data_IF_121033139483
#
_entry.id   IF_121033139483
#
_cell.length_a   1.000
_cell.length_b   1.000
_cell.length_c   1.000
_cell.angle_alpha   90.00
_cell.angle_beta   90.00
_cell.angle_gamma   90.00
#
_symmetry.space_group_name_H-M   'P 1'
#
loop_
_entity.id
_entity.type
_entity.pdbx_description
1 polymer ?
#
# COMPACT_ATOMS: atom_id res chain seq x y z
N UNK A 1 -6.54 -5.91 -45.60
CA UNK A 1 -8.06 -6.32 -44.75
C UNK A 1 -8.60 -5.18 -44.36
N UNK A 2 -9.75 -4.83 -44.74
CA UNK A 2 -10.26 -3.72 -44.15
C UNK A 2 -10.79 -3.67 -42.86
N UNK A 3 -10.36 -2.79 -41.70
CA UNK A 3 -10.62 -2.99 -40.95
C UNK A 3 -12.05 -3.05 -40.36
N UNK A 4 -13.13 -3.69 -39.97
CA UNK A 4 -14.42 -3.99 -39.94
C UNK A 4 -14.76 -3.38 -38.42
N UNK A 5 -14.08 -3.84 -37.20
CA UNK A 5 -14.62 -3.22 -36.26
C UNK A 5 -13.49 -2.23 -35.79
N UNK A 6 -13.52 -1.31 -34.41
CA UNK A 6 -12.74 -0.65 -33.57
C UNK A 6 -12.32 -1.04 -32.43
N UNK A 7 -11.92 -2.11 -32.17
CA UNK A 7 -11.53 -3.06 -30.52
C UNK A 7 -11.06 -1.79 -30.01
N UNK A 8 -11.50 -1.24 -28.76
CA UNK A 8 -11.02 -0.21 -27.90
C UNK A 8 -11.30 -0.50 -26.53
N UNK A 9 -10.69 -0.44 -25.04
CA UNK A 9 -11.23 -0.62 -24.26
C UNK A 9 -11.17 1.01 -23.66
N UNK A 10 -12.76 0.81 -23.17
CA UNK A 10 -13.48 2.29 -23.28
C UNK A 10 -12.78 3.03 -21.90
N UNK A 11 -12.75 4.08 -22.30
CA UNK A 11 -12.03 5.54 -21.21
C UNK A 11 -10.58 4.46 -20.47
N UNK A 12 -9.55 3.74 -21.30
CA UNK A 12 -8.43 3.49 -21.39
C UNK A 12 -7.10 4.08 -22.08
N UNK A 13 -6.40 5.12 -21.24
CA UNK A 13 -5.21 5.43 -22.04
C UNK A 13 -4.07 4.48 -21.81
N UNK A 14 -3.62 3.78 -23.13
CA UNK A 14 -2.37 3.56 -22.72
C UNK A 14 -1.81 4.30 -22.24
N UNK A 15 -0.70 5.36 -23.22
CA UNK A 15 0.00 6.17 -22.81
C UNK A 15 0.16 6.77 -21.23
N UNK A 16 -1.54 7.09 -20.91
CA UNK A 16 -1.64 7.24 -19.45
C UNK A 16 -0.73 6.40 -18.12
N UNK A 17 -1.13 4.64 -18.99
CA UNK A 17 -1.30 4.03 -18.06
C UNK A 17 0.21 3.66 -18.05
N UNK A 18 1.29 3.62 -19.05
CA UNK A 18 2.29 3.27 -18.88
C UNK A 18 3.43 4.44 -18.42
N UNK A 19 2.76 5.92 -18.47
CA UNK A 19 3.49 7.08 -17.91
C UNK A 19 3.10 7.07 -16.11
N UNK A 20 2.24 6.33 -15.33
CA UNK A 20 1.68 6.15 -14.11
C UNK A 20 2.80 5.11 -14.18
N UNK A 21 2.72 4.36 -14.47
CA UNK A 21 4.02 2.78 -14.52
C UNK A 21 5.35 3.37 -13.94
N UNK A 22 6.05 4.09 -15.19
CA UNK A 22 7.00 4.89 -14.97
C UNK A 22 7.08 5.49 -13.56
N UNK A 23 6.03 6.84 -13.01
CA UNK A 23 6.03 7.75 -12.08
C UNK A 23 6.00 6.33 -10.86
N UNK A 24 5.45 5.58 -10.87
CA UNK A 24 5.49 4.30 -9.66
C UNK A 24 6.59 3.44 -9.56
N UNK A 25 7.37 3.28 -10.51
CA UNK A 25 8.47 2.57 -10.52
C UNK A 25 9.68 3.34 -10.10
N UNK A 26 9.79 4.77 -10.41
CA UNK A 26 10.47 6.03 -9.76
C UNK A 26 10.48 6.29 -8.14
N UNK A 27 8.76 6.28 -7.90
CA UNK A 27 8.73 6.36 -6.82
C UNK A 27 8.80 5.18 -5.78
N UNK A 28 9.19 4.18 -5.98
CA UNK A 28 9.85 2.76 -5.37
C UNK A 28 11.25 2.46 -5.11
N UNK A 29 11.65 3.38 -5.93
CA UNK A 29 13.07 3.75 -5.05
C UNK A 29 13.08 4.79 -3.99
N UNK A 30 12.41 5.17 -4.18
CA UNK A 30 12.15 6.39 -2.59
C UNK A 30 12.19 5.39 -1.52
N UNK A 31 10.93 5.16 -1.85
CA UNK A 31 10.23 3.53 -1.27
C UNK A 31 10.68 2.66 -0.04
N UNK A 32 12.15 2.16 -1.10
CA UNK A 32 13.06 1.53 -0.55
C UNK A 32 14.40 1.63 0.28
N UNK A 33 14.31 3.22 -0.05
CA UNK A 33 15.33 4.28 0.85
C UNK A 33 14.45 4.56 2.33
N UNK A 34 13.28 4.73 2.22
CA UNK A 34 12.53 5.26 3.58
C UNK A 34 12.39 4.00 4.70
N UNK A 35 11.74 2.62 3.92
CA UNK A 35 11.87 1.49 4.34
C UNK A 35 13.16 1.10 5.11
N UNK A 36 14.27 1.42 4.68
CA UNK A 36 15.75 0.90 5.03
C UNK A 36 15.75 2.03 6.31
N UNK A 37 15.65 3.23 6.43
CA UNK A 37 15.64 4.80 7.31
C UNK A 37 14.59 3.99 8.48
N UNK A 38 13.51 3.70 8.12
CA UNK A 38 12.83 3.69 9.21
C UNK A 38 12.99 2.10 9.77
N UNK A 39 13.59 1.07 9.52
CA UNK A 39 14.08 -0.04 9.84
C UNK A 39 15.63 0.35 11.00
N UNK A 40 15.73 1.29 10.12
CA UNK A 40 17.44 1.42 11.23
C UNK A 40 16.79 2.68 12.41
N UNK A 41 16.11 3.32 12.00
CA UNK A 41 15.36 4.47 13.42
C UNK A 41 14.90 2.98 14.30
N UNK A 42 14.42 2.19 13.57
CA UNK A 42 13.97 0.88 14.92
C UNK A 42 12.64 1.68 15.04
N UNK A 43 11.46 0.11 15.22
CA UNK A 43 10.21 0.45 15.85
C UNK A 43 10.01 -1.02 16.12
N UNK A 44 9.05 -1.09 17.05
CA UNK A 44 8.37 -2.38 17.83
C UNK A 44 6.64 -2.60 17.54
N UNK A 45 6.46 -2.02 16.15
CA UNK A 45 4.87 -2.52 15.32
C UNK A 45 5.00 -1.34 14.29
N UNK A 46 4.06 -2.58 13.31
CA UNK A 46 3.44 -1.34 12.17
C UNK A 46 2.25 -1.67 11.92
N UNK A 47 1.44 -0.57 11.94
CA UNK A 47 0.37 0.07 11.75
C UNK A 47 -0.47 0.24 10.55
N UNK A 48 -1.01 -0.52 9.70
CA UNK A 48 -1.07 -0.20 8.20
C UNK A 48 -2.66 0.56 8.41
N UNK A 49 -2.96 1.80 7.84
CA UNK A 49 -3.58 2.25 8.33
C UNK A 49 -4.53 2.65 6.71
N UNK A 50 -5.88 2.28 6.71
CA UNK A 50 -6.06 3.26 5.34
C UNK A 50 -8.38 3.13 5.63
N UNK A 51 -8.90 3.02 4.63
CA UNK A 51 -10.16 3.61 4.07
C UNK A 51 -10.65 3.34 2.73
N UNK A 52 -11.64 1.80 2.81
CA UNK A 52 -12.11 1.50 1.22
C UNK A 52 -11.18 0.87 0.58
N UNK A 53 -10.95 1.01 0.02
CA UNK A 53 -10.11 0.69 -1.09
C UNK A 53 -8.79 0.34 -0.76
N UNK A 54 -7.99 1.29 -0.25
CA UNK A 54 -6.89 1.46 0.51
C UNK A 54 -6.96 0.63 1.30
N UNK A 55 -7.64 0.86 2.31
CA UNK A 55 -7.83 -0.27 3.45
C UNK A 55 -7.54 -1.91 3.50
N UNK A 56 -8.88 -2.23 1.65
CA UNK A 56 -8.75 -3.26 1.18
C UNK A 56 -7.21 -3.87 0.43
N UNK A 57 -6.79 -3.10 -0.16
CA UNK A 57 -5.13 -3.38 -0.27
C UNK A 57 -4.30 -2.97 0.34
N UNK A 58 -4.23 -2.89 1.41
CA UNK A 58 -3.71 -3.39 2.62
C UNK A 58 -3.73 -4.99 3.60
N UNK A 59 -5.12 -5.60 2.81
CA UNK A 59 -5.41 -6.56 3.77
C UNK A 59 -4.28 -7.60 3.42
N UNK A 60 -4.08 -7.67 1.91
CA UNK A 60 -2.58 -8.85 1.51
C UNK A 60 -1.31 -8.02 2.17
N UNK A 61 -0.89 -6.98 2.10
CA UNK A 61 0.39 -6.66 2.51
C UNK A 61 0.14 -7.03 4.06
N UNK A 62 -0.34 -6.77 4.46
CA UNK A 62 -0.46 -7.49 6.15
C UNK A 62 -0.67 -8.71 6.54
N UNK A 63 -1.33 -9.49 5.47
CA UNK A 63 -1.16 -11.10 5.28
C UNK A 63 0.55 -11.28 5.24
N UNK A 64 1.05 -10.82 4.42
CA UNK A 64 2.06 -11.13 3.68
C UNK A 64 3.38 -10.43 4.90
N UNK A 65 3.48 -9.75 5.40
CA UNK A 65 4.13 -9.39 6.45
C UNK A 65 4.05 -10.21 7.66
N UNK A 66 2.56 -10.45 8.19
CA UNK A 66 2.88 -11.49 9.10
C UNK A 66 2.94 -12.74 9.08
N UNK A 67 3.20 -13.31 7.82
CA UNK A 67 3.63 -14.48 7.47
C UNK A 67 4.84 -14.92 6.75
N UNK A 68 5.32 -13.71 6.61
CA UNK A 68 7.02 -13.73 6.13
C UNK A 68 8.19 -12.96 6.84
N UNK A 69 7.38 -11.73 7.06
CA UNK A 69 8.38 -10.75 8.09
C UNK A 69 9.12 -11.24 8.95
N UNK A 70 9.79 -10.56 10.24
CA UNK A 70 10.08 -11.26 11.60
C UNK A 70 9.05 -11.60 12.20
N UNK A 71 9.33 -12.93 12.70
CA UNK A 71 8.40 -13.20 13.91
C UNK A 71 7.82 -12.19 14.71
N UNK A 72 8.83 -11.23 15.58
CA UNK A 72 8.59 -10.54 16.57
C UNK A 72 7.91 -9.49 16.42
N UNK A 73 7.77 -9.54 14.89
CA UNK A 73 7.20 -7.87 14.05
C UNK A 73 6.07 -7.84 14.68
N UNK A 74 5.60 -7.02 15.37
CA UNK A 74 3.50 -7.02 14.92
C UNK A 74 3.51 -6.28 13.72
N UNK A 75 2.24 -6.25 13.19
CA UNK A 75 1.56 -5.89 12.19
C UNK A 75 -0.08 -5.66 12.33
N UNK A 76 -0.73 -4.71 12.38
CA UNK A 76 -1.80 -4.40 12.65
C UNK A 76 -2.31 -4.04 11.52
N UNK A 77 -3.93 -4.44 10.92
CA UNK A 77 -4.46 -3.43 9.83
C UNK A 77 -5.23 -2.59 10.60
N UNK A 78 -5.61 -1.48 10.38
CA UNK A 78 -6.53 -0.70 11.10
C UNK A 78 -7.19 0.38 9.84
N UNK A 79 -8.83 0.23 10.04
CA UNK A 79 -9.67 0.88 9.75
C UNK A 79 -9.18 2.55 10.12
N UNK A 80 -9.13 3.36 9.54
CA UNK A 80 -8.67 5.25 9.60
C UNK A 80 -9.30 5.83 10.57
N UNK A 81 -10.87 5.39 9.87
CA UNK A 81 -12.19 5.76 10.60
C UNK A 81 -12.40 5.17 12.26
N UNK A 82 -12.03 4.53 12.30
CA UNK A 82 -12.27 3.71 13.90
C UNK A 82 -11.08 4.08 14.44
N UNK A 83 -9.78 4.22 14.04
CA UNK A 83 -8.79 4.57 14.88
C UNK A 83 -9.05 6.01 15.69
N UNK A 84 -9.46 6.87 14.27
CA UNK A 84 -10.07 8.53 14.84
C UNK A 84 -11.00 8.85 15.74
N UNK A 85 -11.92 7.97 15.46
CA UNK A 85 -13.09 7.38 16.95
C UNK A 85 -12.78 7.32 18.13
N UNK A 86 -11.65 6.25 18.37
CA UNK A 86 -11.65 4.94 19.21
C UNK A 86 -10.23 4.54 19.82
N UNK A 87 -9.36 5.00 19.11
CA UNK A 87 -7.78 5.05 19.05
C UNK A 87 -7.34 3.43 18.60
N UNK A 88 -6.03 3.11 19.34
CA UNK A 88 -5.82 1.62 19.22
C UNK A 88 -4.93 1.60 20.25
N UNK A 89 -5.36 0.21 20.61
CA UNK A 89 -4.87 -0.49 22.39
C UNK A 89 -3.44 -0.33 22.48
N UNK A 90 -2.76 -0.57 21.38
CA UNK A 90 -1.58 -1.10 20.94
C UNK A 90 -0.51 -0.21 20.56
N UNK A 91 -1.18 1.19 19.94
CA UNK A 91 -0.30 2.04 19.73
C UNK A 91 -0.56 3.09 20.86
N UNK A 92 0.91 4.03 21.12
CA UNK A 92 0.89 4.62 22.39
C UNK A 92 0.89 5.66 22.69
N UNK A 93 0.32 6.44 21.14
CA UNK A 93 -0.15 7.65 21.29
C UNK A 93 -1.64 7.91 19.91
N UNK A 94 -2.54 9.00 20.35
CA UNK A 94 -3.35 9.38 19.18
C UNK A 94 -3.30 10.63 18.51
#
# INVERSE_FOLDING_TARGET
MKETEKIEIMHFSQEGYVEDGKNVYETGKKMIELADKVADEGYDAVFLMGVGGTWDELMQLEYLMNKFGDRDLEVYLIHAAEWNAMGHKRMTEK
#
